data_IF_287871621374
#
_entry.id   IF_287871621374
#
_cell.length_a   1.000
_cell.length_b   1.000
_cell.length_c   1.000
_cell.angle_alpha   90.00
_cell.angle_beta   90.00
_cell.angle_gamma   90.00
#
_symmetry.space_group_name_H-M   'P 1'
#
loop_
_entity.id
_entity.type
_entity.pdbx_description
1 polymer ?
#
# COMPACT_ATOMS: atom_id res chain seq x y z
N UNK A 1 35.76 6.51 29.90
CA UNK A 1 35.71 7.01 28.84
C UNK A 1 35.05 5.67 27.01
N UNK A 2 35.62 4.54 27.55
CA UNK A 2 35.23 3.53 26.04
C UNK A 2 33.93 3.72 26.31
N UNK A 3 33.41 3.27 27.38
CA UNK A 3 31.72 3.12 27.80
C UNK A 3 30.70 3.98 27.14
N UNK A 4 30.93 5.33 27.36
CA UNK A 4 30.67 6.50 26.81
C UNK A 4 30.31 6.61 25.60
N UNK A 5 31.91 6.62 24.65
CA UNK A 5 31.32 6.93 23.39
C UNK A 5 30.57 5.91 22.95
N UNK A 6 30.53 4.47 23.43
CA UNK A 6 29.83 3.24 22.62
C UNK A 6 28.38 3.71 22.63
N UNK A 7 27.97 4.22 24.15
CA UNK A 7 26.98 4.88 24.00
C UNK A 7 26.35 5.65 23.22
N UNK A 8 27.23 6.80 22.88
CA UNK A 8 27.19 7.85 22.10
C UNK A 8 26.75 7.66 20.34
N UNK A 9 27.40 6.29 19.74
CA UNK A 9 27.26 6.05 18.66
C UNK A 9 25.68 5.20 18.52
N UNK A 10 25.30 4.70 19.74
CA UNK A 10 23.81 3.88 19.65
C UNK A 10 22.93 5.50 19.39
N UNK A 11 22.91 5.97 20.35
CA UNK A 11 22.07 7.40 20.40
C UNK A 11 22.47 7.83 18.98
N UNK A 12 23.45 7.74 18.14
CA UNK A 12 23.12 8.82 16.61
C UNK A 12 22.24 7.85 15.91
N UNK A 13 22.91 6.56 15.81
CA UNK A 13 22.30 5.30 15.30
C UNK A 13 20.64 5.21 15.25
N UNK A 14 19.88 5.26 16.59
CA UNK A 14 18.77 5.69 16.86
C UNK A 14 18.24 7.06 16.37
N UNK A 15 19.07 8.04 16.51
CA UNK A 15 18.58 9.18 16.44
C UNK A 15 18.34 9.35 14.40
N UNK A 16 19.06 8.85 14.03
CA UNK A 16 19.09 8.60 12.55
C UNK A 16 18.15 7.65 12.07
N UNK A 17 17.55 7.08 12.53
CA UNK A 17 16.28 5.84 12.47
C UNK A 17 14.66 6.75 12.54
N UNK A 18 15.15 7.88 13.17
CA UNK A 18 13.85 8.51 13.49
C UNK A 18 13.47 9.04 12.55
N UNK A 19 14.70 9.40 11.50
CA UNK A 19 14.25 10.27 10.25
C UNK A 19 13.80 9.38 9.29
N UNK A 20 13.64 8.15 9.11
CA UNK A 20 13.18 7.28 8.28
C UNK A 20 11.91 7.66 7.98
N UNK A 21 11.14 8.07 7.06
CA UNK A 21 9.27 8.34 6.59
C UNK A 21 9.26 7.26 5.22
N UNK A 22 9.02 5.97 5.57
CA UNK A 22 8.13 5.45 4.25
C UNK A 22 6.95 4.90 4.77
N UNK A 23 5.73 5.67 5.32
CA UNK A 23 4.54 5.36 5.24
C UNK A 23 3.69 5.69 4.16
N UNK A 24 2.81 4.45 3.60
CA UNK A 24 2.08 4.83 2.98
C UNK A 24 0.91 5.70 2.86
N UNK A 25 0.33 6.81 1.77
CA UNK A 25 -0.62 7.32 2.29
C UNK A 25 -1.67 6.13 1.35
N UNK A 26 -2.99 6.47 2.33
CA UNK A 26 -4.30 6.12 1.78
C UNK A 26 -4.59 6.71 0.67
N UNK A 27 -4.35 7.96 0.72
CA UNK A 27 -4.71 8.95 -0.51
C UNK A 27 -4.46 9.25 -1.54
N UNK A 28 -3.13 8.24 -1.83
CA UNK A 28 -2.44 8.24 -3.38
C UNK A 28 -3.15 8.13 -4.53
N UNK A 29 -3.58 8.26 -5.72
CA UNK A 29 -4.14 7.86 -6.73
C UNK A 29 -3.42 7.44 -7.62
N UNK A 30 -4.17 5.65 -7.65
CA UNK A 30 -3.49 4.35 -7.85
C UNK A 30 -4.08 4.22 -9.29
N UNK A 31 -5.36 4.98 -9.21
CA UNK A 31 -6.05 5.31 -10.86
C UNK A 31 -6.63 5.70 -11.12
N UNK A 32 -7.21 6.41 -12.30
CA UNK A 32 -8.43 7.09 -12.75
C UNK A 32 -9.48 6.22 -13.92
N UNK A 33 -10.87 6.32 -14.01
CA UNK A 33 -11.94 5.92 -14.33
C UNK A 33 -12.22 7.30 -14.75
N UNK A 34 -12.29 7.37 -16.14
CA UNK A 34 -13.64 8.96 -16.68
C UNK A 34 -13.07 9.93 -15.72
N UNK A 35 -11.50 10.42 -15.43
CA UNK A 35 -11.35 11.68 -14.47
C UNK A 35 -11.80 11.36 -12.83
N UNK A 36 -11.94 10.25 -12.75
CA UNK A 36 -12.79 9.90 -10.97
C UNK A 36 -11.14 9.08 -10.85
N UNK A 37 -10.24 9.67 -9.71
CA UNK A 37 -9.44 9.44 -8.68
C UNK A 37 -9.87 7.99 -7.96
N UNK A 38 -9.13 6.92 -8.17
CA UNK A 38 -9.05 5.96 -7.24
C UNK A 38 -8.08 5.60 -6.56
N UNK A 39 -8.55 5.67 -4.73
CA UNK A 39 -7.51 5.81 -3.96
C UNK A 39 -6.83 4.40 -3.71
N UNK A 40 -5.55 4.55 -3.86
CA UNK A 40 -4.59 3.13 -3.09
C UNK A 40 -5.54 3.15 -2.01
N UNK A 41 -5.65 3.63 -1.00
CA UNK A 41 -6.45 3.01 0.41
C UNK A 41 -7.45 2.37 0.08
N UNK A 42 -8.45 2.73 -0.78
CA UNK A 42 -9.78 2.19 -1.12
C UNK A 42 -9.37 0.52 -1.92
N UNK A 43 -8.40 0.45 -2.81
CA UNK A 43 -7.67 -0.50 -3.00
C UNK A 43 -7.64 -1.54 -2.28
N UNK A 44 -6.50 -1.49 -1.60
CA UNK A 44 -6.01 -2.40 -0.31
C UNK A 44 -7.47 -2.59 0.62
N UNK A 45 -8.19 -1.61 1.02
CA UNK A 45 -9.37 -2.19 1.78
C UNK A 45 -10.30 -3.11 1.02
N UNK A 46 -10.74 -3.28 -0.47
CA UNK A 46 -11.34 -3.94 -1.02
C UNK A 46 -10.71 -5.50 -1.28
N UNK A 47 -8.88 -5.41 -1.45
CA UNK A 47 -8.64 -6.58 -1.76
C UNK A 47 -8.75 -6.96 0.03
N UNK A 48 -8.16 -6.33 1.06
CA UNK A 48 -8.20 -7.30 2.46
C UNK A 48 -9.48 -7.81 2.45
N UNK A 49 -10.43 -7.14 2.11
CA UNK A 49 -11.93 -7.69 2.64
C UNK A 49 -12.40 -8.79 2.01
N UNK A 50 -12.12 -9.25 0.42
CA UNK A 50 -12.54 -9.67 -0.46
C UNK A 50 -11.47 -11.11 -0.71
N UNK A 51 -10.46 -11.00 -0.62
CA UNK A 51 -9.33 -12.01 -1.06
C UNK A 51 -9.60 -12.91 -0.96
N UNK A 52 -10.21 -13.34 0.32
CA UNK A 52 -10.57 -14.89 0.95
C UNK A 52 -11.74 -15.46 -0.02
N UNK A 53 -12.49 -14.59 -0.82
CA UNK A 53 -13.81 -15.31 -1.50
C UNK A 53 -13.50 -15.18 -2.76
N UNK A 54 -12.26 -14.96 -3.26
CA UNK A 54 -11.18 -15.33 -4.77
C UNK A 54 -10.99 -16.88 -4.73
N UNK A 55 -11.91 -17.62 -5.61
CA UNK A 55 -12.23 -18.95 -5.30
C UNK A 55 -10.81 -19.57 -6.17
N UNK A 56 -10.29 -18.89 -7.49
CA UNK A 56 -9.00 -19.01 -8.67
C UNK A 56 -7.68 -18.58 -7.20
N UNK A 57 -6.91 -19.38 -6.76
CA UNK A 57 -5.71 -19.20 -6.18
C UNK A 57 -5.02 -18.14 -7.16
N UNK A 58 -4.56 -18.23 -7.92
CA UNK A 58 -3.78 -17.09 -9.10
C UNK A 58 -4.25 -16.12 -9.39
N UNK A 59 -5.84 -15.66 -9.05
CA UNK A 59 -5.99 -14.65 -8.76
C UNK A 59 -5.99 -13.22 -7.32
N UNK A 60 -5.58 -14.76 -6.59
CA UNK A 60 -5.18 -13.54 -5.05
C UNK A 60 -3.71 -12.96 -5.09
N UNK A 61 -3.03 -13.03 -6.45
CA UNK A 61 -1.78 -12.40 -6.82
C UNK A 61 -2.32 -10.93 -7.10
N UNK A 62 -1.45 -9.99 -6.17
CA UNK A 62 -1.93 -8.78 -6.50
C UNK A 62 -2.24 -8.12 -7.53
N UNK A 63 -1.26 -8.45 -8.67
CA UNK A 63 -1.34 -7.53 -9.75
C UNK A 63 -2.39 -8.20 -10.86
N UNK A 64 -2.99 -9.38 -10.64
CA UNK A 64 -4.00 -9.92 -11.04
C UNK A 64 -5.61 -9.19 -10.55
N UNK A 65 -5.86 -9.50 -9.27
CA UNK A 65 -6.44 -8.60 -8.55
C UNK A 65 -6.55 -7.10 -8.82
N UNK A 66 -5.68 -6.34 -9.23
CA UNK A 66 -5.54 -4.96 -9.54
C UNK A 66 -6.15 -5.05 -10.60
N UNK A 67 -5.93 -6.26 -11.87
CA UNK A 67 -6.54 -5.92 -13.16
C UNK A 67 -8.13 -6.26 -12.90
N UNK A 68 -8.53 -7.05 -12.05
CA UNK A 68 -9.79 -7.70 -11.87
C UNK A 68 -10.60 -6.45 -11.54
N UNK A 69 -10.08 -5.79 -10.34
CA UNK A 69 -10.38 -4.21 -10.13
C UNK A 69 -10.34 -3.04 -10.40
N UNK A 70 -9.48 -2.97 -11.51
CA UNK A 70 -9.62 -2.15 -12.56
C UNK A 70 -11.24 -2.15 -13.41
N UNK A 71 -10.92 -3.63 -13.69
CA UNK A 71 -12.38 -4.13 -14.94
C UNK A 71 -13.50 -3.73 -14.38
N UNK A 72 -13.32 -3.86 -13.10
CA UNK A 72 -14.88 -3.61 -12.26
C UNK A 72 -15.28 -2.46 -12.21
N UNK A 73 -14.05 -1.13 -11.60
CA UNK A 73 -14.33 0.03 -12.42
C UNK A 73 -14.80 0.55 -12.95
N UNK A 74 -13.91 0.33 -14.58
CA UNK A 74 -14.67 0.49 -15.92
C UNK A 74 -15.85 -0.05 -15.82
N UNK A 75 -16.30 -1.47 -15.88
CA UNK A 75 -17.53 -1.56 -15.92
C UNK A 75 -18.56 -1.17 -15.11
N UNK A 76 -18.49 -0.38 -13.45
CA UNK A 76 -19.36 -0.07 -13.24
C UNK A 76 -19.76 1.30 -13.55
N UNK A 77 -18.59 2.47 -14.20
CA UNK A 77 -18.68 3.27 -15.30
C UNK A 77 -19.39 3.70 -16.27
N UNK A 78 -19.24 2.13 -16.86
CA UNK A 78 -19.99 2.15 -18.47
C UNK A 78 -21.54 1.88 -17.81
N UNK A 79 -21.86 1.71 -16.65
CA UNK A 79 -23.37 1.26 -16.39
C UNK A 79 -24.65 2.52 -15.70
#
# INVERSE_FOLDING_TARGET
MILMFRAYIHIVFFSFSLLSFSQFNEKDILFSVNNEPVLAGEFIRVYNKNIDLVEDESQKDVDNYLQLYINYKLKLSDA
#
